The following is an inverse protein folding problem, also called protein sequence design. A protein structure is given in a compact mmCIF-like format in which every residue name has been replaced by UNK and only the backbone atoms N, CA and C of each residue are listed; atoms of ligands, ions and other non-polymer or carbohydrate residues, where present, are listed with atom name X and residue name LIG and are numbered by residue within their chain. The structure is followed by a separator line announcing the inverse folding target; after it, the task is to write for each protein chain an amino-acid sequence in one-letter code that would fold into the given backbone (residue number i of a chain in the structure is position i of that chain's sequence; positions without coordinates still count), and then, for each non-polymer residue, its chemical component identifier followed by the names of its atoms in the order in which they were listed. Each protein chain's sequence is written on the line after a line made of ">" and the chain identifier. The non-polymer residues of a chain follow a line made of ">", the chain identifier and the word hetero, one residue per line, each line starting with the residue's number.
data_IF_566319182562
#
_entry.id   IF_566319182562
#
_cell.length_a   1.000
_cell.length_b   1.000
_cell.length_c   1.000
_cell.angle_alpha   90.00
_cell.angle_beta   90.00
_cell.angle_gamma   90.00
#
_symmetry.space_group_name_H-M   'P 1'
#
loop_
_entity.id
_entity.type
_entity.pdbx_description
1 polymer ?
#
# COMPACT_ATOMS: atom_id res chain seq x y z
N UNK A 1 -5.09 17.57 2.77
CA UNK A 1 -5.19 18.15 4.30
C UNK A 1 -4.96 19.47 4.19
N UNK A 2 -6.29 20.31 4.71
CA UNK A 2 -6.18 21.74 5.22
C UNK A 2 -5.25 22.13 5.81
N UNK A 3 -4.53 23.61 5.34
CA UNK A 3 -3.33 24.13 6.50
C UNK A 3 -3.88 25.19 7.00
N UNK A 4 -3.38 25.10 8.24
CA UNK A 4 -4.35 26.31 9.19
C UNK A 4 -4.43 27.98 8.86
N UNK A 5 -5.60 28.73 8.58
CA UNK A 5 -5.72 29.58 7.69
C UNK A 5 -6.50 30.39 8.52
N UNK A 6 -6.92 30.14 9.32
CA UNK A 6 -7.44 31.30 10.68
C UNK A 6 -6.50 32.62 10.54
N UNK A 7 -6.96 33.25 11.26
CA UNK A 7 -6.21 35.26 11.27
C UNK A 7 -5.11 34.95 12.73
N UNK A 8 -5.33 34.11 13.10
CA UNK A 8 -4.00 33.99 14.33
C UNK A 8 -3.33 32.94 13.84
N UNK A 9 -3.31 32.16 12.69
CA UNK A 9 -2.14 31.42 11.84
C UNK A 9 -0.80 31.69 11.75
N UNK A 10 0.28 31.37 12.40
CA UNK A 10 1.50 32.00 11.83
C UNK A 10 1.69 31.64 10.49
N UNK A 11 2.11 33.11 9.50
CA UNK A 11 2.01 33.12 8.48
C UNK A 11 3.05 32.71 8.36
N UNK A 12 3.43 32.15 6.96
CA UNK A 12 5.12 31.12 6.49
C UNK A 12 5.48 30.67 7.18
N UNK A 13 5.08 30.08 8.28
CA UNK A 13 6.11 29.19 9.44
C UNK A 13 6.99 27.93 8.61
N UNK A 14 6.61 27.59 7.46
CA UNK A 14 7.04 26.28 6.91
C UNK A 14 7.54 27.22 5.14
N UNK A 15 7.65 28.37 4.95
CA UNK A 15 7.90 28.66 3.46
C UNK A 15 6.88 29.85 2.88
N UNK A 16 6.82 30.33 1.72
CA UNK A 16 6.15 31.05 1.61
C UNK A 16 4.67 30.56 0.70
N UNK A 17 3.64 31.03 1.34
CA UNK A 17 2.46 30.64 1.34
C UNK A 17 1.55 29.55 2.32
N UNK A 18 2.95 28.82 3.57
CA UNK A 18 2.67 27.83 4.48
C UNK A 18 2.56 28.14 5.21
N UNK A 19 1.11 28.51 5.93
CA UNK A 19 0.90 29.05 7.08
C UNK A 19 1.00 27.57 8.18
N UNK A 20 1.13 27.84 9.40
CA UNK A 20 1.38 26.83 10.41
C UNK A 20 1.01 27.41 12.09
N UNK A 21 0.68 26.42 13.07
CA UNK A 21 0.16 26.21 14.22
C UNK A 21 1.02 27.33 15.00
N UNK A 22 0.58 28.17 16.16
CA UNK A 22 2.07 28.99 17.02
C UNK A 22 1.10 28.74 18.46
N UNK A 23 1.38 28.50 19.47
CA UNK A 23 1.52 28.97 20.95
C UNK A 23 1.19 30.25 21.02
N UNK A 24 0.93 31.39 20.69
CA UNK A 24 1.52 32.54 20.76
C UNK A 24 2.27 33.01 21.30
N UNK A 25 2.40 34.63 21.62
CA UNK A 25 3.44 35.16 22.61
C UNK A 25 3.10 36.08 23.62
N UNK A 26 2.58 36.02 24.83
CA UNK A 26 1.39 37.25 25.71
C UNK A 26 2.34 38.47 25.83
N UNK A 27 3.85 38.01 25.64
CA UNK A 27 5.22 39.28 26.32
C UNK A 27 5.21 40.26 24.45
N UNK A 28 4.63 39.40 23.51
CA UNK A 28 4.55 40.77 22.21
C UNK A 28 2.90 40.62 21.75
N UNK A 29 2.13 39.72 22.61
CA UNK A 29 0.77 40.40 21.97
C UNK A 29 0.21 39.09 20.93
N UNK A 30 1.20 38.57 20.68
CA UNK A 30 1.12 37.66 19.80
C UNK A 30 0.24 36.11 20.13
N UNK A 31 -1.33 36.17 19.39
CA UNK A 31 -2.21 35.25 19.55
C UNK A 31 -2.08 33.97 19.64
N UNK A 32 -2.53 32.65 19.89
CA UNK A 32 -2.26 31.62 19.63
C UNK A 32 -2.90 31.25 18.46
N UNK A 33 -2.66 30.07 18.10
CA UNK A 33 -3.50 29.85 16.81
C UNK A 33 -5.18 29.07 17.22
N UNK A 34 -6.07 29.84 16.63
CA UNK A 34 -7.34 29.95 17.09
C UNK A 34 -7.62 28.49 15.99
N UNK A 35 -8.23 27.67 16.31
CA UNK A 35 -9.01 26.48 15.14
C UNK A 35 -9.89 26.93 14.70
N UNK A 36 -10.56 26.24 13.35
CA UNK A 36 -12.12 26.38 13.08
C UNK A 36 -12.38 24.80 12.82
N UNK A 37 -13.22 25.36 12.14
CA UNK A 37 -14.17 23.87 11.25
C UNK A 37 -13.74 23.31 9.73
N UNK A 38 -13.36 23.77 9.44
CA UNK A 38 -12.45 23.61 8.06
C UNK A 38 -11.24 23.00 8.30
N UNK A 39 -10.31 22.98 9.18
CA UNK A 39 -9.19 22.60 10.02
C UNK A 39 -9.40 20.63 10.17
N UNK A 40 -10.63 21.02 11.33
CA UNK A 40 -10.97 20.05 11.51
C UNK A 40 -11.52 18.85 10.75
N UNK A 41 -12.61 19.28 9.95
CA UNK A 41 -13.41 18.91 9.19
C UNK A 41 -12.37 17.76 8.02
N UNK A 42 -11.33 18.94 7.83
CA UNK A 42 -10.43 18.22 6.57
C UNK A 42 -10.11 17.01 7.25
N UNK A 43 -9.30 16.73 8.88
CA UNK A 43 -8.46 16.17 9.35
C UNK A 43 -9.33 15.04 9.44
N UNK A 44 -10.67 15.16 9.89
CA UNK A 44 -11.59 14.00 10.09
C UNK A 44 -11.89 13.22 8.67
N UNK A 45 -11.88 13.85 7.83
CA UNK A 45 -12.41 13.45 6.42
C UNK A 45 -11.12 12.73 5.57
N UNK A 46 -10.02 12.94 5.87
CA UNK A 46 -9.06 12.41 5.77
C UNK A 46 -8.23 11.03 6.75
N UNK A 47 -9.08 10.89 7.90
CA UNK A 47 -8.62 10.02 8.69
C UNK A 47 -9.84 8.77 8.10
N UNK A 48 -11.60 9.12 8.02
CA UNK A 48 -12.70 8.93 7.69
C UNK A 48 -12.28 8.23 6.24
N UNK A 49 -11.56 8.28 5.23
CA UNK A 49 -11.33 8.00 3.81
C UNK A 49 -10.63 6.77 3.95
N UNK A 50 -9.18 6.43 4.73
CA UNK A 50 -8.39 5.74 4.74
C UNK A 50 -9.07 4.72 5.63
N UNK A 51 -10.14 4.63 6.42
CA UNK A 51 -10.99 3.85 7.21
C UNK A 51 -11.42 3.36 6.29
N UNK A 52 -12.71 3.98 5.29
CA UNK A 52 -13.51 3.37 4.54
C UNK A 52 -13.02 2.76 3.16
N UNK A 53 -11.74 3.15 2.74
CA UNK A 53 -11.52 2.74 1.55
C UNK A 53 -10.93 1.38 1.98
N UNK A 54 -10.14 0.78 3.20
CA UNK A 54 -10.31 -0.11 3.37
C UNK A 54 -11.24 -1.36 3.90
N UNK A 55 -12.72 -0.55 3.47
CA UNK A 55 -13.96 -1.34 3.50
C UNK A 55 -14.51 -1.41 4.49
N UNK A 56 -14.22 -0.65 5.91
CA UNK A 56 -14.31 -0.49 6.84
C UNK A 56 -15.85 0.60 6.82
N UNK A 57 -16.79 -0.09 7.47
CA UNK A 57 -18.13 1.30 7.93
C UNK A 57 -17.50 2.37 9.24
N UNK A 58 -17.64 3.29 9.38
CA UNK A 58 -17.42 4.22 10.11
C UNK A 58 -18.25 3.95 11.49
N UNK A 59 -17.83 3.66 13.05
CA UNK A 59 -18.26 3.80 14.04
C UNK A 59 -18.29 4.47 14.79
N UNK A 60 -18.88 5.58 15.87
CA UNK A 60 -18.24 6.76 16.84
C UNK A 60 -18.23 5.87 18.17
N UNK A 61 -18.29 4.99 18.29
CA UNK A 61 -17.49 4.19 19.40
C UNK A 61 -16.85 3.12 19.46
N UNK A 62 -16.15 3.46 18.24
CA UNK A 62 -14.80 2.36 17.64
C UNK A 62 -13.71 3.54 17.57
N UNK A 63 -12.91 3.70 18.53
CA UNK A 63 -11.64 4.81 18.60
C UNK A 63 -10.34 4.51 18.05
N UNK A 64 -10.46 2.73 17.04
CA UNK A 64 -9.06 2.39 16.83
C UNK A 64 -8.94 1.99 15.16
N UNK A 65 -10.22 2.71 14.57
CA UNK A 65 -10.77 2.08 12.82
C UNK A 65 -9.80 2.41 12.11
N UNK A 66 -8.62 3.30 12.25
CA UNK A 66 -7.34 3.76 11.35
C UNK A 66 -6.76 2.56 11.77
N UNK A 67 -6.40 2.28 12.70
CA UNK A 67 -5.14 1.07 13.18
C UNK A 67 -6.06 -0.15 11.83
N UNK A 68 -7.07 -0.77 12.66
CA UNK A 68 -7.75 -1.72 12.07
C UNK A 68 -7.79 -1.14 10.32
N UNK A 69 -8.20 -0.18 9.66
CA UNK A 69 -7.93 0.20 8.65
C UNK A 69 -6.63 -0.03 7.82
N UNK A 70 -5.42 0.73 7.87
CA UNK A 70 -4.31 0.21 7.73
C UNK A 70 -3.89 -1.28 8.27
N UNK A 71 -3.77 -2.08 9.11
CA UNK A 71 -3.76 -3.75 9.33
C UNK A 71 -4.56 -4.04 7.87
N UNK A 72 -6.01 -3.92 7.77
CA UNK A 72 -6.27 -4.53 6.48
C UNK A 72 -5.88 -3.97 5.10
N UNK A 73 -5.58 -2.91 4.97
CA UNK A 73 -4.92 -2.44 3.26
C UNK A 73 -3.19 -3.35 3.70
N UNK A 74 -2.73 -3.60 4.51
CA UNK A 74 -1.46 -3.99 4.59
C UNK A 74 -1.75 -5.48 4.26
N UNK A 75 -2.77 -6.16 4.71
CA UNK A 75 -3.23 -7.91 4.53
C UNK A 75 -3.90 -7.51 2.78
N UNK A 76 -3.99 -6.66 2.24
CA UNK A 76 -4.78 -6.70 1.04
C UNK A 76 -3.54 -6.51 0.11
N UNK A 77 -2.62 -5.71 0.36
CA UNK A 77 -1.65 -5.65 -0.76
C UNK A 77 -0.97 -6.81 -0.76
N UNK A 78 -0.52 -7.54 0.87
CA UNK A 78 -0.03 -8.58 0.55
C UNK A 78 0.08 -9.87 0.06
N UNK A 79 -1.67 -10.35 -0.39
CA UNK A 79 -2.38 -10.97 -0.57
C UNK A 79 -2.45 -11.44 -2.06
N UNK A 80 -2.63 -9.51 -2.84
CA UNK A 80 -2.23 -9.18 -3.73
C UNK A 80 -0.90 -10.02 -4.88
N UNK A 81 0.46 -9.36 -3.80
CA UNK A 81 1.35 -9.79 -4.57
C UNK A 81 1.93 -11.31 -4.43
N UNK A 82 1.00 -11.98 -3.31
CA UNK A 82 1.02 -13.22 -3.32
C UNK A 82 0.16 -14.05 -4.55
N UNK A 83 -0.90 -13.24 -4.47
CA UNK A 83 -1.27 -13.65 -5.95
C UNK A 83 -1.22 -13.93 -7.21
N UNK A 84 -0.41 -12.92 -7.44
CA UNK A 84 0.67 -12.47 -8.72
C UNK A 84 1.65 -13.59 -8.73
N UNK A 85 2.81 -13.91 -7.86
CA UNK A 85 3.61 -14.52 -7.38
C UNK A 85 2.84 -16.21 -8.08
N UNK A 86 1.38 -16.98 -7.22
CA UNK A 86 0.81 -17.74 -7.49
C UNK A 86 1.25 -17.94 -9.49
N UNK A 87 0.29 -17.17 -9.61
CA UNK A 87 -0.10 -16.54 -10.51
C UNK A 87 1.00 -17.00 -12.29
N UNK A 88 2.11 -16.78 -11.78
CA UNK A 88 3.25 -16.39 -12.32
C UNK A 88 3.87 -18.25 -12.04
N UNK A 89 3.55 -18.72 -10.91
CA UNK A 89 4.42 -19.72 -10.58
C UNK A 89 3.67 -21.29 -11.38
N UNK A 90 2.51 -21.09 -11.73
CA UNK A 90 1.23 -21.79 -12.08
C UNK A 90 2.08 -21.48 -14.11
N UNK A 91 2.39 -20.73 -14.33
CA UNK A 91 2.77 -20.31 -16.31
C UNK A 91 4.41 -21.56 -16.31
N UNK A 92 4.91 -21.01 -15.07
CA UNK A 92 6.40 -21.88 -15.58
C UNK A 92 6.57 -23.02 -14.82
N UNK A 93 5.68 -23.56 -14.15
CA UNK A 93 5.26 -25.41 -13.86
C UNK A 93 4.65 -25.63 -15.11
N UNK A 94 3.57 -24.62 -16.06
CA UNK A 94 3.20 -25.46 -17.03
C UNK A 94 4.28 -25.51 -18.02
N UNK A 95 4.95 -24.57 -17.83
CA UNK A 95 6.72 -24.91 -19.60
C UNK A 95 7.10 -26.24 -19.29
N UNK A 96 7.32 -26.16 -17.60
CA UNK A 96 8.60 -27.36 -17.23
C UNK A 96 7.65 -28.27 -17.85
N UNK A 97 6.08 -28.83 -17.70
CA UNK A 97 6.04 -29.83 -18.40
C UNK A 97 5.37 -30.12 -19.56
N UNK A 98 5.34 -29.19 -20.17
CA UNK A 98 5.51 -29.37 -21.95
C UNK A 98 6.94 -29.45 -22.31
N UNK A 99 7.82 -29.19 -21.52
CA UNK A 99 9.18 -29.64 -21.99
C UNK A 99 9.54 -30.37 -21.82
N UNK A 100 9.19 -31.44 -20.79
CA UNK A 100 9.34 -32.66 -20.16
C UNK A 100 8.35 -33.63 -20.83
N UNK A 101 7.31 -33.40 -21.28
CA UNK A 101 6.53 -34.20 -22.20
C UNK A 101 7.06 -34.39 -23.75
N UNK A 102 7.82 -33.43 -24.62
CA UNK A 102 8.52 -33.10 -25.19
C UNK A 102 9.72 -33.90 -25.55
N UNK A 103 10.70 -34.00 -23.98
CA UNK A 103 11.40 -34.85 -24.28
C UNK A 103 11.19 -35.98 -24.03
N UNK A 104 9.87 -36.42 -24.04
CA UNK A 104 9.37 -38.07 -23.85
C UNK A 104 9.29 -38.27 -22.52
N UNK A 105 9.53 -37.69 -21.40
CA UNK A 105 9.50 -37.82 -19.81
C UNK A 105 10.84 -38.93 -19.91
N UNK A 106 11.51 -39.46 -20.16
CA UNK A 106 12.00 -40.18 -20.57
C UNK A 106 13.56 -39.59 -19.35
N UNK A 107 13.29 -40.74 -18.12
CA UNK A 107 15.12 -40.26 -16.75
C UNK A 107 16.01 -41.01 -17.63
N UNK A 108 16.03 -41.83 -18.63
CA UNK A 108 16.90 -42.41 -19.03
C UNK A 108 17.33 -41.50 -20.61
N UNK A 109 16.41 -40.08 -21.10
CA UNK A 109 16.62 -39.32 -22.11
C UNK A 109 18.29 -39.25 -22.98
N UNK A 110 19.56 -39.14 -22.24
CA UNK A 110 20.50 -39.23 -22.47
C UNK A 110 21.17 -40.83 -23.26
N UNK A 111 20.69 -41.48 -22.20
CA UNK A 111 21.38 -43.24 -22.34
C UNK A 111 20.18 -43.41 -24.06
N UNK A 112 19.08 -43.46 -23.85
CA UNK A 112 17.69 -43.59 -24.96
C UNK A 112 18.41 -43.43 -25.96
N UNK A 113 18.83 -41.86 -26.45
CA UNK A 113 19.11 -41.19 -27.56
C UNK A 113 20.82 -41.77 -27.93
N UNK A 114 21.48 -42.24 -27.07
CA UNK A 114 22.82 -42.79 -27.36
C UNK A 114 22.56 -44.14 -27.87
N UNK A 115 21.96 -44.82 -27.43
CA UNK A 115 21.56 -46.15 -27.86
C UNK A 115 21.15 -46.05 -29.01
N UNK A 116 20.14 -45.17 -29.53
CA UNK A 116 19.57 -45.08 -31.00
C UNK A 116 20.60 -44.36 -31.97
N UNK A 117 21.48 -43.42 -31.23
CA UNK A 117 22.37 -42.95 -32.73
C UNK A 117 23.53 -44.65 -32.64
N UNK A 118 23.94 -44.83 -31.75
CA UNK A 118 25.02 -46.25 -31.81
C UNK A 118 24.08 -47.31 -32.61
N UNK A 119 22.71 -47.47 -32.57
CA UNK A 119 22.17 -48.10 -33.51
C UNK A 119 21.49 -47.99 -35.02
N UNK A 120 21.92 -47.03 -35.08
CA UNK A 120 22.12 -46.31 -36.56
C UNK A 120 23.13 -46.67 -37.73
N UNK A 121 24.55 -46.40 -36.98
CA UNK A 121 25.58 -47.19 -37.56
C UNK A 121 26.21 -48.42 -37.85
#
# INVERSE_FOLDING_TARGET
>A
MHRIDTSTAQKDKFGQGKNGFTNGDPTTGTPSTKLNSDIYDALQEEVCTVVERSGIRLNKSQHYQLYRAIKKLSETEANNAKKALIDGLAIDLNTLNKVAKALGNDPKFSETVTNLLNSKN
#
